data_IF_886767672764
#
_entry.id   IF_886767672764
#
_cell.length_a   1.000
_cell.length_b   1.000
_cell.length_c   1.000
_cell.angle_alpha   90.00
_cell.angle_beta   90.00
_cell.angle_gamma   90.00
#
_symmetry.space_group_name_H-M   'P 1'
#
loop_
_entity.id
_entity.type
_entity.pdbx_description
1 polymer ?
#
# COMPACT_ATOMS: atom_id res chain seq x y z
N UNK A 1 9.35 9.40 -1.56
CA UNK A 1 7.86 9.08 -1.98
C UNK A 1 6.69 9.43 -1.27
N UNK A 2 5.61 9.61 -2.04
CA UNK A 2 4.24 10.00 -1.64
C UNK A 2 3.39 8.87 -1.86
N UNK A 3 2.32 8.88 -0.83
CA UNK A 3 1.70 7.93 -0.41
C UNK A 3 0.24 8.25 -0.52
N UNK A 4 -0.51 8.00 -0.91
CA UNK A 4 -2.22 8.48 -0.96
C UNK A 4 -2.90 7.78 0.36
N UNK A 5 -2.73 8.89 1.49
CA UNK A 5 -3.66 8.46 2.82
C UNK A 5 -4.89 8.31 2.69
N UNK A 6 -5.66 8.95 1.60
CA UNK A 6 -7.01 8.45 1.72
C UNK A 6 -7.18 7.08 1.06
N UNK A 7 -6.44 6.76 0.61
CA UNK A 7 -6.81 5.66 -0.48
C UNK A 7 -6.83 4.36 0.61
N UNK A 8 -4.89 4.46 1.27
CA UNK A 8 -4.64 3.66 2.27
C UNK A 8 -5.75 3.76 3.42
N UNK A 9 -6.06 4.58 3.66
CA UNK A 9 -7.51 4.28 4.79
C UNK A 9 -8.84 3.32 4.49
N UNK A 10 -9.22 3.53 3.00
CA UNK A 10 -9.96 3.23 2.56
C UNK A 10 -10.09 1.88 1.97
N UNK A 11 -8.63 1.47 2.06
CA UNK A 11 -8.27 0.16 1.39
C UNK A 11 -7.62 -0.69 2.40
N UNK A 12 -7.20 -0.24 3.71
CA UNK A 12 -6.43 -0.74 4.76
C UNK A 12 -6.79 -1.99 4.61
N UNK A 13 -7.52 -2.38 4.86
CA UNK A 13 -7.94 -4.24 4.46
C UNK A 13 -6.76 -4.83 3.07
N UNK A 14 -7.08 -4.55 2.39
CA UNK A 14 -6.41 -5.26 1.29
C UNK A 14 -5.02 -4.83 1.26
N UNK A 15 -4.80 -3.87 1.56
CA UNK A 15 -3.33 -3.29 1.54
C UNK A 15 -2.75 -3.60 2.69
N UNK A 16 -3.28 -4.29 3.73
CA UNK A 16 -2.37 -5.03 4.69
C UNK A 16 -2.29 -6.27 4.00
N UNK A 17 -3.32 -6.92 3.69
CA UNK A 17 -3.42 -8.43 2.99
C UNK A 17 -1.62 -8.15 2.10
N UNK A 18 -1.80 -7.51 1.64
CA UNK A 18 -1.04 -7.54 0.27
C UNK A 18 0.68 -7.54 0.63
N UNK A 19 0.72 -6.23 1.88
CA UNK A 19 1.65 -6.24 2.25
C UNK A 19 2.17 -7.65 3.46
N UNK A 20 1.31 -8.36 4.01
CA UNK A 20 1.68 -9.49 4.39
C UNK A 20 1.85 -10.85 3.68
N UNK A 21 1.49 -10.77 2.32
CA UNK A 21 1.66 -11.51 1.07
C UNK A 21 3.34 -11.45 0.95
N UNK A 22 3.38 -9.86 0.95
CA UNK A 22 4.78 -10.05 0.50
C UNK A 22 5.87 -10.21 1.15
N UNK A 23 5.88 -9.74 2.78
CA UNK A 23 6.43 -9.62 3.88
C UNK A 23 5.33 -10.51 4.93
N UNK A 24 6.20 -11.86 4.88
CA UNK A 24 4.92 -13.12 5.69
C UNK A 24 5.38 -12.93 7.28
N UNK A 25 6.69 -12.62 7.57
CA UNK A 25 7.04 -12.04 8.82
C UNK A 25 6.40 -11.11 10.03
N UNK A 26 5.61 -10.32 9.23
CA UNK A 26 4.86 -8.92 9.70
C UNK A 26 3.33 -9.78 9.65
N UNK A 27 3.18 -9.50 11.17
CA UNK A 27 2.17 -9.78 11.86
C UNK A 27 0.86 -9.15 11.60
N UNK A 28 -0.61 -9.22 11.49
CA UNK A 28 -1.61 -8.46 11.25
C UNK A 28 -1.69 -7.68 12.82
N UNK A 29 -1.35 -7.55 13.82
CA UNK A 29 -1.32 -6.90 14.79
C UNK A 29 -0.41 -5.88 14.87
N UNK A 30 0.86 -6.15 14.23
CA UNK A 30 1.61 -5.24 13.85
C UNK A 30 1.16 -4.12 12.72
N UNK A 31 0.93 -4.70 11.71
CA UNK A 31 0.79 -3.76 10.70
C UNK A 31 -0.75 -2.88 11.26
N UNK A 32 -1.86 -3.41 12.37
CA UNK A 32 -2.74 -2.33 12.99
C UNK A 32 -2.29 -1.45 13.72
N UNK A 33 -1.22 -1.49 14.31
CA UNK A 33 -0.56 -0.55 15.15
C UNK A 33 0.23 0.41 14.53
N UNK A 34 0.73 0.22 12.71
CA UNK A 34 1.52 1.41 12.45
C UNK A 34 0.41 2.66 11.89
N UNK A 35 -1.21 1.72 12.03
CA UNK A 35 -2.79 2.70 11.70
C UNK A 35 -2.52 3.02 10.20
N UNK A 36 -1.68 2.42 9.16
CA UNK A 36 -1.29 2.85 8.07
C UNK A 36 -0.29 3.41 7.54
N UNK A 37 0.39 3.96 8.54
CA UNK A 37 1.54 5.04 7.87
C UNK A 37 2.58 4.35 7.70
N UNK A 38 2.89 4.30 6.42
CA UNK A 38 3.76 3.79 5.60
C UNK A 38 5.54 3.54 6.33
N UNK A 39 6.09 4.99 6.78
CA UNK A 39 6.76 4.69 7.70
C UNK A 39 7.01 4.23 8.85
N UNK A 40 6.07 3.74 9.28
CA UNK A 40 5.88 2.76 10.73
C UNK A 40 6.50 1.29 9.83
N UNK A 41 5.87 0.95 8.96
CA UNK A 41 5.39 -0.19 7.76
C UNK A 41 6.96 -0.28 7.46
N UNK A 42 7.31 -0.07 6.86
CA UNK A 42 8.72 0.35 6.48
C UNK A 42 10.14 0.05 7.52
N UNK A 43 9.56 0.96 8.97
CA UNK A 43 10.73 0.65 10.01
C UNK A 43 10.48 -1.00 10.27
N UNK A 44 9.36 -1.42 10.41
CA UNK A 44 8.88 -2.61 10.29
C UNK A 44 9.66 -3.90 9.31
N UNK A 45 9.59 -3.73 8.29
CA UNK A 45 10.20 -4.02 7.48
C UNK A 45 11.62 -4.14 7.53
N UNK A 46 12.35 -3.15 7.73
CA UNK A 46 13.40 -3.42 8.06
C UNK A 46 14.20 -3.55 8.96
N UNK A 47 13.36 -4.29 9.91
CA UNK A 47 13.62 -4.44 11.27
C UNK A 47 13.81 -6.24 10.87
N UNK A 48 12.78 -6.45 10.75
CA UNK A 48 12.42 -8.10 10.49
C UNK A 48 13.26 -8.73 9.29
N UNK A 49 13.34 -7.92 8.29
CA UNK A 49 13.94 -8.66 6.84
C UNK A 49 15.56 -7.97 6.72
N UNK A 50 15.68 -6.48 7.27
CA UNK A 50 17.14 -5.91 7.06
C UNK A 50 17.32 -5.11 5.63
N UNK A 51 15.83 -5.30 4.99
CA UNK A 51 15.60 -4.66 3.47
C UNK A 51 16.06 -3.58 3.55
N UNK A 52 16.64 -3.00 2.30
CA UNK A 52 16.62 -1.79 1.96
C UNK A 52 15.87 -0.79 1.80
N UNK A 53 15.81 0.65 2.62
CA UNK A 53 14.95 1.45 2.02
C UNK A 53 14.45 1.46 0.52
N UNK A 54 15.19 1.85 -0.47
CA UNK A 54 14.74 1.69 -1.49
C UNK A 54 14.00 0.89 -1.82
N UNK A 55 14.23 -0.40 -1.79
CA UNK A 55 13.68 -2.05 -1.87
C UNK A 55 12.34 -1.71 -1.39
N UNK A 56 12.27 -1.45 0.24
CA UNK A 56 10.62 -1.93 0.21
C UNK A 56 9.41 -0.12 -0.21
N UNK A 57 10.40 0.47 0.23
CA UNK A 57 9.80 1.49 -0.24
C UNK A 57 9.47 1.59 -2.04
N UNK A 58 9.69 0.78 -2.85
CA UNK A 58 9.31 0.09 -4.35
C UNK A 58 8.04 -0.48 -4.11
N UNK A 59 8.44 -1.87 -3.05
CA UNK A 59 7.36 -2.44 -3.43
C UNK A 59 6.14 -1.90 -2.26
N UNK A 60 6.13 -1.48 -1.28
CA UNK A 60 5.03 -0.27 -1.07
C UNK A 60 4.00 0.73 -1.89
N UNK A 61 4.92 1.18 -2.79
CA UNK A 61 4.70 2.36 -3.77
C UNK A 61 3.40 1.24 -4.11
N UNK A 62 4.08 -0.03 -5.11
CA UNK A 62 3.64 -0.78 -5.84
C UNK A 62 2.33 -0.97 -5.44
N UNK A 63 2.31 -1.58 -4.15
CA UNK A 63 0.93 -1.97 -3.53
C UNK A 63 0.00 -1.02 -3.79
N UNK A 64 0.32 0.34 -2.96
CA UNK A 64 -0.48 1.38 -3.08
C UNK A 64 -1.54 1.82 -4.03
N UNK A 65 -0.25 1.84 -5.31
CA UNK A 65 -0.04 1.94 -6.54
C UNK A 65 -1.50 1.67 -7.00
N UNK A 66 -2.05 0.10 -7.01
CA UNK A 66 -2.64 -0.63 -7.34
C UNK A 66 -3.95 -0.18 -7.39
N UNK A 67 -4.08 0.05 -5.91
CA UNK A 67 -5.57 0.41 -5.05
C UNK A 67 -6.06 2.21 -6.02
N UNK A 68 -4.91 2.59 -6.17
CA UNK A 68 -5.18 4.19 -6.04
C UNK A 68 -5.48 3.73 -8.06
N UNK A 69 -4.57 3.38 -8.65
CA UNK A 69 -5.09 2.85 -10.11
C UNK A 69 -6.80 2.35 -10.84
N UNK A 70 -6.66 1.41 -9.56
CA UNK A 70 -7.99 0.73 -9.39
C UNK A 70 -8.84 1.46 -9.27
N UNK A 71 -9.14 2.76 -8.70
CA UNK A 71 -9.94 3.41 -8.31
C UNK A 71 -10.07 4.90 -9.43
N UNK A 72 -9.15 5.08 -9.80
CA UNK A 72 -9.23 6.06 -11.03
C UNK A 72 -8.78 5.70 -12.00
N UNK A 73 -8.99 4.32 -12.29
CA UNK A 73 -8.95 3.40 -13.54
C UNK A 73 -11.04 3.72 -13.77
N UNK A 74 -11.02 3.15 -12.97
CA UNK A 74 -13.01 3.30 -12.98
C UNK A 74 -13.72 4.84 -13.38
N UNK A 75 -12.88 5.84 -12.22
CA UNK A 75 -13.77 6.68 -12.25
C UNK A 75 -13.11 7.20 -14.12
N UNK A 76 -11.56 7.07 -14.68
CA UNK A 76 -11.45 7.94 -15.85
C UNK A 76 -11.94 6.67 -16.91
N UNK A 77 -12.06 5.16 -16.88
CA UNK A 77 -13.07 4.58 -17.64
C UNK A 77 -14.61 5.20 -17.55
N UNK A 78 -15.60 5.15 -16.78
CA UNK A 78 -16.68 6.00 -16.83
C UNK A 78 -16.35 7.44 -17.75
N UNK A 79 -15.48 8.48 -17.39
CA UNK A 79 -15.49 9.53 -18.09
C UNK A 79 -14.78 9.15 -19.66
N UNK A 80 -14.18 8.11 -20.03
CA UNK A 80 -13.58 7.79 -21.20
C UNK A 80 -15.34 7.55 -22.20
N UNK A 81 -16.22 6.66 -20.92
CA UNK A 81 -17.74 6.11 -21.64
C UNK A 81 -18.27 6.84 -22.04
N UNK A 82 -18.07 7.90 -21.53
CA UNK A 82 -19.14 9.02 -21.36
C UNK A 82 -18.94 10.09 -22.81
N UNK A 83 -17.54 10.49 -22.91
CA UNK A 83 -17.10 11.14 -23.78
C UNK A 83 -17.29 10.38 -25.01
N UNK A 84 -17.11 9.45 -25.34
CA UNK A 84 -17.04 8.48 -26.74
C UNK A 84 -18.47 7.98 -27.14
#
# INVERSE_FOLDING_TARGET
MIFNKDVIKGKWREIKGDVQKSWGKLTDDELEKTKGDMKAIGGLIQQKYGEANDSYDKKLSEIVKRFESKKDASVKEIKKSLKN
#
